data_IF_242174426510
#
_entry.id   IF_242174426510
#
_cell.length_a   1.000
_cell.length_b   1.000
_cell.length_c   1.000
_cell.angle_alpha   90.00
_cell.angle_beta   90.00
_cell.angle_gamma   90.00
#
_symmetry.space_group_name_H-M   'P 1'
#
loop_
_entity.id
_entity.type
_entity.pdbx_description
1 polymer ?
#
# COMPACT_ATOMS: atom_id res chain seq x y z
N UNK A 1 33.39 14.82 -39.93
CA UNK A 1 33.30 14.99 -38.41
C UNK A 1 32.74 15.50 -37.93
N UNK A 2 32.88 16.89 -37.66
CA UNK A 2 32.57 18.07 -37.10
C UNK A 2 31.18 18.04 -37.92
N UNK A 3 30.55 17.83 -39.17
CA UNK A 3 29.36 18.07 -38.98
C UNK A 3 27.67 17.28 -38.59
N UNK A 4 28.64 15.74 -38.00
CA UNK A 4 28.00 14.79 -37.57
C UNK A 4 27.45 15.09 -35.89
N UNK A 5 29.00 15.76 -35.21
CA UNK A 5 29.05 16.52 -33.74
C UNK A 5 28.05 17.88 -33.75
N UNK A 6 27.87 18.57 -34.60
CA UNK A 6 26.90 19.27 -34.80
C UNK A 6 25.41 19.06 -34.72
N UNK A 7 24.87 17.84 -35.63
CA UNK A 7 23.75 17.56 -35.60
C UNK A 7 23.65 16.49 -34.60
N UNK A 8 23.91 15.90 -33.71
CA UNK A 8 24.17 15.13 -32.20
C UNK A 8 23.73 16.17 -31.13
N UNK A 9 24.29 17.09 -31.39
CA UNK A 9 23.87 18.53 -30.41
C UNK A 9 22.62 18.87 -30.68
N UNK A 10 22.75 19.35 -31.83
CA UNK A 10 21.19 19.67 -32.19
C UNK A 10 19.96 18.89 -32.04
N UNK A 11 20.20 17.32 -31.94
CA UNK A 11 19.52 16.57 -32.01
C UNK A 11 18.75 16.53 -29.74
N UNK A 12 19.97 16.28 -29.54
CA UNK A 12 19.55 16.39 -27.92
C UNK A 12 19.22 17.97 -26.81
N UNK A 13 19.32 18.93 -27.97
CA UNK A 13 18.62 20.05 -27.73
C UNK A 13 16.56 20.19 -27.83
N UNK A 14 16.49 19.21 -28.52
CA UNK A 14 15.18 19.31 -29.26
C UNK A 14 14.30 18.23 -28.33
N UNK A 15 15.13 17.72 -27.14
CA UNK A 15 14.18 16.85 -25.87
C UNK A 15 13.17 17.86 -25.45
N UNK A 16 11.67 17.08 -25.36
CA UNK A 16 10.68 17.82 -24.71
C UNK A 16 11.11 18.19 -23.43
N UNK A 17 11.72 19.49 -22.77
CA UNK A 17 10.93 20.04 -21.97
C UNK A 17 10.15 19.44 -21.11
N UNK A 18 10.11 17.83 -20.24
CA UNK A 18 8.94 17.62 -19.48
C UNK A 18 8.75 17.86 -18.37
N UNK A 19 8.02 19.05 -18.27
CA UNK A 19 7.63 19.86 -16.35
C UNK A 19 7.48 18.58 -15.61
N UNK A 20 8.90 18.72 -14.71
CA UNK A 20 8.46 18.03 -13.99
C UNK A 20 7.54 18.54 -12.81
N UNK A 21 6.82 17.51 -13.14
CA UNK A 21 5.27 17.49 -12.23
C UNK A 21 5.77 17.45 -10.96
N UNK A 22 5.80 18.26 -9.96
CA UNK A 22 6.26 18.52 -8.57
C UNK A 22 4.98 17.47 -7.81
N UNK A 23 5.77 16.15 -7.51
CA UNK A 23 4.45 14.78 -7.28
C UNK A 23 3.60 15.64 -5.86
N UNK A 24 2.69 15.71 -5.88
CA UNK A 24 1.64 16.39 -4.84
C UNK A 24 2.06 16.04 -3.49
N UNK A 25 2.48 17.32 -2.64
CA UNK A 25 3.10 17.02 -1.37
C UNK A 25 2.58 16.05 -0.76
N UNK A 26 2.97 15.26 -0.16
CA UNK A 26 2.07 13.61 0.53
C UNK A 26 0.89 14.64 1.80
N UNK A 27 -0.09 14.83 1.70
CA UNK A 27 -0.71 15.33 2.53
C UNK A 27 -1.45 14.82 3.63
N UNK A 28 -0.75 13.21 3.56
CA UNK A 28 -1.10 11.92 4.57
C UNK A 28 -0.31 11.82 5.75
N UNK A 29 -0.23 11.71 7.03
CA UNK A 29 1.03 12.04 7.69
C UNK A 29 1.87 10.96 7.34
N UNK A 30 3.09 11.16 7.99
CA UNK A 30 4.40 10.18 7.85
C UNK A 30 3.93 8.63 8.74
N UNK A 31 3.11 8.94 9.95
CA UNK A 31 2.40 7.78 10.52
C UNK A 31 1.00 7.38 10.37
N UNK A 32 0.61 6.95 9.84
CA UNK A 32 -0.83 6.26 9.65
C UNK A 32 -1.67 6.42 11.28
N UNK A 33 -2.59 6.85 11.64
CA UNK A 33 -2.97 7.00 12.60
C UNK A 33 -4.45 6.55 12.35
N UNK A 34 -4.94 5.42 13.10
CA UNK A 34 -5.95 5.27 12.98
C UNK A 34 -7.51 5.55 13.47
N UNK A 35 -8.12 5.82 12.40
CA UNK A 35 -9.18 6.25 12.49
C UNK A 35 -10.43 5.25 13.75
N UNK A 36 -10.65 6.52 14.16
CA UNK A 36 -12.06 5.34 15.40
C UNK A 36 -13.46 5.39 14.72
N UNK A 37 -13.46 4.43 14.08
CA UNK A 37 -14.77 4.27 13.44
C UNK A 37 -15.99 4.10 14.48
N UNK A 38 -16.87 5.21 14.61
CA UNK A 38 -17.93 5.37 15.60
C UNK A 38 -19.28 4.35 14.50
N UNK A 39 -20.17 4.07 15.48
CA UNK A 39 -21.30 3.47 14.81
C UNK A 39 -22.28 4.30 14.32
N UNK A 40 -22.42 4.41 13.02
CA UNK A 40 -23.10 5.22 12.64
C UNK A 40 -24.92 5.13 12.64
N UNK A 41 -26.17 5.93 12.91
CA UNK A 41 -27.24 5.23 13.32
C UNK A 41 -27.69 4.61 12.93
N UNK A 42 -27.97 4.16 11.71
CA UNK A 42 -28.09 3.48 10.44
C UNK A 42 -27.98 1.75 11.13
N UNK A 43 -26.63 2.21 11.68
CA UNK A 43 -26.47 0.23 11.74
C UNK A 43 -26.66 0.16 12.98
N UNK A 44 -26.93 1.06 14.05
CA UNK A 44 -28.14 0.48 15.24
C UNK A 44 -28.80 0.22 15.21
N UNK A 45 -29.86 0.27 13.70
CA UNK A 45 -31.12 -0.61 13.61
C UNK A 45 -31.03 -1.61 13.11
N UNK A 46 -29.78 -2.59 12.62
CA UNK A 46 -29.21 -3.63 12.06
C UNK A 46 -29.75 -4.43 12.78
N UNK A 47 -30.46 -5.78 12.69
CA UNK A 47 -31.05 -7.31 13.21
C UNK A 47 -29.53 -7.55 13.73
N UNK A 48 -29.69 -8.30 14.99
CA UNK A 48 -28.66 -9.67 15.47
C UNK A 48 -27.64 -10.54 14.30
N UNK A 49 -28.76 -11.27 13.43
CA UNK A 49 -28.63 -11.72 12.34
C UNK A 49 -27.72 -11.14 11.45
N UNK A 50 -28.50 -9.29 11.00
CA UNK A 50 -27.44 -8.51 9.96
C UNK A 50 -25.85 -8.59 10.58
N UNK A 51 -25.80 -8.15 11.87
CA UNK A 51 -25.01 -7.49 12.65
C UNK A 51 -23.84 -9.16 12.14
N UNK A 52 -23.91 -10.04 12.40
CA UNK A 52 -23.54 -11.58 12.36
C UNK A 52 -22.99 -11.62 11.16
N UNK A 53 -23.88 -11.15 10.05
CA UNK A 53 -23.57 -11.39 8.46
C UNK A 53 -22.39 -10.69 8.02
N UNK A 54 -22.52 -9.51 8.89
CA UNK A 54 -21.54 -8.25 8.22
C UNK A 54 -19.97 -8.86 8.97
N UNK A 55 -20.10 -9.08 10.04
CA UNK A 55 -19.21 -9.71 10.89
C UNK A 55 -18.19 -10.66 9.93
N UNK A 56 -19.37 -11.42 9.29
CA UNK A 56 -18.46 -13.01 8.94
C UNK A 56 -18.33 -12.63 7.21
N UNK A 57 -18.70 -11.74 6.43
CA UNK A 57 -18.32 -11.18 5.39
C UNK A 57 -17.24 -10.42 5.41
N UNK A 58 -16.87 -9.59 6.85
CA UNK A 58 -15.79 -8.85 6.39
C UNK A 58 -13.84 -9.90 7.11
N UNK A 59 -14.91 -10.98 7.87
CA UNK A 59 -13.94 -12.14 8.65
C UNK A 59 -12.82 -12.59 7.24
N UNK A 60 -13.02 -12.61 5.88
CA UNK A 60 -11.54 -13.00 5.03
C UNK A 60 -10.89 -11.66 5.03
N UNK A 61 -10.95 -10.48 5.02
CA UNK A 61 -10.10 -9.25 4.89
C UNK A 61 -9.48 -8.89 6.21
N UNK A 62 -9.59 -9.63 7.06
CA UNK A 62 -9.08 -8.94 8.44
C UNK A 62 -7.38 -9.82 8.26
N UNK A 63 -6.92 -10.68 7.09
CA UNK A 63 -5.72 -11.68 6.71
C UNK A 63 -5.08 -11.03 5.68
N UNK A 64 -3.66 -11.05 5.14
CA UNK A 64 -2.71 -10.50 4.35
C UNK A 64 -2.24 -11.94 3.95
N UNK A 65 -2.30 -12.24 2.36
CA UNK A 65 -2.01 -13.17 1.51
C UNK A 65 -0.37 -12.76 1.24
N UNK A 66 0.17 -11.55 1.37
CA UNK A 66 1.40 -11.03 0.72
C UNK A 66 2.31 -11.78 2.15
N UNK A 67 3.64 -12.66 1.81
CA UNK A 67 4.51 -12.94 2.99
C UNK A 67 5.19 -11.61 3.52
N UNK A 68 5.86 -11.73 4.83
CA UNK A 68 6.44 -11.18 5.05
C UNK A 68 7.67 -10.69 4.40
N UNK A 69 8.55 -9.57 4.67
CA UNK A 69 9.51 -8.71 4.13
C UNK A 69 10.74 -10.35 4.01
N UNK A 70 11.28 -11.07 4.92
CA UNK A 70 12.11 -11.83 4.89
C UNK A 70 12.21 -12.96 4.27
N UNK A 71 10.52 -13.43 4.41
CA UNK A 71 9.73 -14.69 3.62
C UNK A 71 9.48 -14.70 1.85
N UNK A 72 9.34 -13.09 1.42
CA UNK A 72 9.07 -12.72 -0.13
C UNK A 72 10.43 -13.06 -0.34
N UNK A 73 10.27 -13.77 -2.03
CA UNK A 73 11.67 -14.56 -2.51
C UNK A 73 11.93 -12.98 -3.44
N UNK A 74 11.19 -12.24 -3.43
CA UNK A 74 11.33 -11.22 -4.52
C UNK A 74 12.15 -9.93 -3.57
N UNK A 75 11.30 -9.97 -2.92
CA UNK A 75 12.42 -8.81 -1.48
C UNK A 75 14.01 -9.52 -1.14
N UNK A 76 13.99 -11.16 -1.41
CA UNK A 76 15.41 -11.06 -0.71
C UNK A 76 15.79 -11.24 -2.26
N UNK A 77 15.42 -11.27 -3.30
CA UNK A 77 16.13 -11.09 -4.57
C UNK A 77 16.49 -9.38 -5.40
N UNK A 78 15.70 -8.76 -4.87
CA UNK A 78 15.74 -7.07 -4.53
C UNK A 78 16.83 -6.69 -4.15
N UNK A 79 16.87 -7.21 -2.77
CA UNK A 79 18.45 -6.91 -1.91
C UNK A 79 19.53 -7.46 -2.46
N UNK A 80 19.57 -8.50 -2.86
CA UNK A 80 20.64 -9.09 -3.96
C UNK A 80 21.29 -8.67 -4.75
N UNK A 81 20.21 -7.93 -5.49
CA UNK A 81 20.57 -6.86 -6.48
C UNK A 81 21.08 -6.02 -6.51
N UNK A 82 20.75 -5.25 -4.97
CA UNK A 82 21.30 -4.16 -4.50
C UNK A 82 23.22 -4.79 -3.83
N UNK A 83 22.83 -5.55 -3.11
CA UNK A 83 24.31 -5.91 -2.85
C UNK A 83 25.24 -6.67 -3.44
N UNK A 84 24.87 -7.51 -4.35
CA UNK A 84 25.95 -7.99 -5.26
C UNK A 84 25.88 -6.82 -6.79
N UNK A 85 27.10 -6.17 -6.86
CA UNK A 85 27.51 -5.47 -8.05
C UNK A 85 27.90 -6.62 -9.24
N UNK A 86 26.89 -7.43 -9.57
CA UNK A 86 26.68 -8.28 -10.67
C UNK A 86 25.80 -7.78 -12.07
N UNK A 87 25.24 -6.98 -11.62
CA UNK A 87 24.81 -5.68 -12.71
C UNK A 87 25.10 -4.11 -12.42
N UNK A 88 25.71 -4.08 -12.84
CA UNK A 88 26.74 -2.03 -12.86
C UNK A 88 25.25 -1.35 -12.86
N UNK A 89 25.45 -0.50 -11.93
CA UNK A 89 23.74 0.25 -12.14
C UNK A 89 22.63 0.34 -12.22
N UNK A 90 22.70 -0.52 -13.27
CA UNK A 90 20.96 -0.78 -13.91
C UNK A 90 20.24 -1.74 -12.25
N UNK A 91 20.80 -2.82 -12.10
CA UNK A 91 20.45 -3.45 -11.28
C UNK A 91 20.22 -3.19 -9.34
N UNK A 92 20.91 -2.61 -9.56
CA UNK A 92 21.02 -1.03 -7.91
C UNK A 92 19.52 -0.45 -7.89
N UNK A 93 19.32 0.34 -8.86
CA UNK A 93 18.36 1.33 -9.18
C UNK A 93 16.70 0.35 -9.67
N UNK A 94 16.74 -0.61 -9.92
CA UNK A 94 15.78 -1.72 -10.03
C UNK A 94 15.60 -2.30 -8.45
N UNK A 95 16.48 -2.55 -7.95
CA UNK A 95 16.52 -3.44 -6.21
C UNK A 95 15.51 -2.05 -5.70
N UNK A 96 16.37 -1.22 -5.64
CA UNK A 96 15.93 0.27 -4.76
C UNK A 96 14.15 0.44 -5.38
N UNK A 97 13.84 0.20 -6.28
CA UNK A 97 12.65 0.71 -6.78
C UNK A 97 11.50 -0.36 -6.90
N UNK A 98 11.78 -1.19 -6.90
CA UNK A 98 10.89 -2.70 -6.10
C UNK A 98 10.91 -2.72 -5.07
N UNK A 99 12.07 -2.36 -3.54
CA UNK A 99 11.70 -1.95 -2.04
C UNK A 99 10.87 -1.48 -2.01
N UNK A 100 11.24 -0.15 -2.63
CA UNK A 100 10.40 0.98 -2.02
C UNK A 100 8.89 0.54 -2.65
N UNK A 101 8.64 0.10 -3.80
CA UNK A 101 7.13 -0.43 -3.97
C UNK A 101 6.62 -1.24 -3.29
N UNK A 102 7.53 -2.25 -2.96
CA UNK A 102 6.71 -3.59 -1.77
C UNK A 102 6.46 -3.16 -0.61
N UNK A 103 7.03 -1.79 -0.29
CA UNK A 103 7.04 -1.39 1.33
C UNK A 103 5.26 -0.13 1.21
N UNK A 104 5.50 0.21 -0.06
CA UNK A 104 4.53 0.93 0.10
C UNK A 104 3.26 0.38 -0.35
N UNK A 105 3.08 -0.99 -0.94
CA UNK A 105 2.29 -1.98 -0.83
C UNK A 105 1.64 -2.93 0.57
N UNK A 106 3.09 -2.94 1.33
CA UNK A 106 2.77 -3.30 2.61
C UNK A 106 1.73 -2.52 3.61
N UNK A 107 2.71 -1.17 3.30
CA UNK A 107 1.66 -0.31 4.42
C UNK A 107 -0.04 0.26 4.12
N UNK A 108 -0.53 -0.20 2.23
CA UNK A 108 -1.66 -0.16 2.09
C UNK A 108 -2.55 -1.37 2.61
N UNK A 109 -2.11 -2.17 2.30
CA UNK A 109 -2.51 -4.00 3.20
C UNK A 109 -2.63 -3.66 4.66
N UNK A 110 -1.64 -3.34 5.50
CA UNK A 110 -1.50 -2.94 6.77
C UNK A 110 -2.94 -2.19 7.23
N UNK A 111 -2.89 -1.00 6.66
CA UNK A 111 -3.90 -0.20 6.31
C UNK A 111 -5.43 -0.71 6.39
N UNK A 112 -5.81 -1.32 5.17
CA UNK A 112 -6.99 -2.50 4.74
C UNK A 112 -7.39 -2.50 6.12
N UNK A 113 -5.96 -3.91 6.26
CA UNK A 113 -6.39 -4.99 7.37
C UNK A 113 -7.07 -3.87 9.00
N UNK A 114 -6.48 -2.81 9.23
CA UNK A 114 -6.58 -2.30 10.05
C UNK A 114 -7.95 -1.73 9.89
N UNK A 115 -8.33 -1.31 9.14
CA UNK A 115 -9.74 -0.44 9.00
C UNK A 115 -10.76 -1.54 9.15
N UNK A 116 -10.74 -2.87 8.35
CA UNK A 116 -11.33 -3.85 8.57
C UNK A 116 -11.47 -4.39 9.90
N UNK A 117 -10.22 -4.62 10.99
CA UNK A 117 -10.34 -5.30 12.09
C UNK A 117 -11.20 -4.07 12.92
N UNK A 118 -11.19 -2.64 12.71
CA UNK A 118 -11.98 -1.47 13.34
C UNK A 118 -13.72 -2.07 13.06
N UNK A 119 -14.01 -1.83 11.72
CA UNK A 119 -14.99 -2.43 11.44
C UNK A 119 -16.06 -3.63 12.01
N UNK A 120 -14.90 -4.70 12.28
CA UNK A 120 -15.27 -5.79 13.00
C UNK A 120 -16.05 -5.76 14.36
N UNK A 121 -14.95 -4.61 15.51
CA UNK A 121 -14.63 -4.44 16.81
C UNK A 121 -16.08 -3.50 16.85
N UNK A 122 -16.15 -2.66 16.29
CA UNK A 122 -17.65 -1.53 15.98
C UNK A 122 -18.82 -2.66 15.81
N UNK A 123 -18.94 -3.67 14.88
CA UNK A 123 -20.09 -4.66 14.96
C UNK A 123 -20.15 -5.13 15.81
N UNK A 124 -18.71 -5.82 16.57
CA UNK A 124 -19.00 -6.59 17.98
C UNK A 124 -19.01 -5.48 19.39
N UNK A 125 -19.25 -4.58 19.00
CA UNK A 125 -19.38 -3.44 20.19
C UNK A 125 -21.09 -3.50 20.05
N UNK A 126 -21.69 -3.03 19.00
CA UNK A 126 -23.01 -3.32 18.99
C UNK A 126 -23.73 -4.87 19.45
N UNK A 127 -23.09 -5.53 18.68
CA UNK A 127 -23.45 -7.03 19.15
C UNK A 127 -23.79 -7.19 20.49
N UNK A 128 -22.70 -6.77 21.41
CA UNK A 128 -22.77 -6.73 22.86
C UNK A 128 -24.10 -5.20 23.36
N UNK A 129 -23.97 -4.03 23.39
CA UNK A 129 -24.89 -3.10 23.17
C UNK A 129 -26.49 -3.82 23.50
N UNK A 130 -26.50 -4.68 22.20
CA UNK A 130 -28.03 -4.96 22.03
C UNK A 130 -28.02 -6.45 22.56
N UNK A 131 -26.77 -7.04 23.29
CA UNK A 131 -27.29 -8.31 24.38
C UNK A 131 -26.98 -9.56 23.53
N UNK A 132 -26.55 -9.28 21.64
CA UNK A 132 -27.17 -10.77 21.33
C UNK A 132 -25.53 -11.55 21.24
N UNK A 133 -26.12 -13.08 21.82
CA UNK A 133 -24.94 -13.60 22.60
C UNK A 133 -25.45 -14.80 21.90
N UNK A 134 -25.95 -14.98 20.85
CA UNK A 134 -26.41 -16.47 20.02
C UNK A 134 -25.19 -17.07 19.69
#
# INVERSE_FOLDING_TARGET
MIKVITLLLVMCACLPAGAVVIPPVPTEPIYFEPHVIDAPDDLRHQSCAQLDNNIRYLQPYKYSYKPNYYQDNSNKLATAMITVDALPIVGEWLGFAYLGYSALVEEKENRRILLVKQQIAMFQQLKSEKHCFE
#
